data_IF_797400544322
#
_entry.id   IF_797400544322
#
_cell.length_a   1.000
_cell.length_b   1.000
_cell.length_c   1.000
_cell.angle_alpha   90.00
_cell.angle_beta   90.00
_cell.angle_gamma   90.00
#
_symmetry.space_group_name_H-M   'P 1'
#
loop_
_entity.id
_entity.type
_entity.pdbx_description
1 polymer ?
#
# COMPACT_ATOMS: atom_id res chain seq x y z
N UNK A 1 56.37 6.79 -38.86
CA UNK A 1 54.76 6.65 -39.01
C UNK A 1 54.02 5.45 -38.59
N UNK A 2 54.26 5.58 -36.95
CA UNK A 2 52.50 5.99 -36.22
C UNK A 2 51.60 4.13 -36.33
N UNK A 3 51.26 3.45 -35.43
CA UNK A 3 50.14 3.38 -35.34
C UNK A 3 49.43 2.47 -35.79
N UNK A 4 49.54 1.36 -36.26
CA UNK A 4 48.17 0.34 -35.89
C UNK A 4 48.36 -0.94 -34.87
N UNK A 5 48.18 -0.42 -33.49
CA UNK A 5 48.09 -1.67 -32.39
C UNK A 5 46.79 -1.22 -31.60
N UNK A 6 45.94 -1.46 -31.68
CA UNK A 6 44.35 -1.09 -30.55
C UNK A 6 43.15 -1.86 -31.17
N UNK A 7 42.79 -3.06 -31.41
CA UNK A 7 41.34 -3.33 -32.09
C UNK A 7 41.38 -5.07 -31.59
N UNK A 8 41.75 -5.33 -29.93
CA UNK A 8 41.53 -6.87 -29.56
C UNK A 8 41.27 -6.27 -28.28
N UNK A 9 39.74 -6.07 -27.67
CA UNK A 9 39.51 -6.02 -26.14
C UNK A 9 38.15 -5.86 -25.72
N UNK A 10 37.28 -5.99 -26.76
CA UNK A 10 35.92 -5.20 -26.12
C UNK A 10 34.82 -6.78 -26.63
N UNK A 11 35.16 -7.39 -25.99
CA UNK A 11 34.56 -8.49 -26.72
C UNK A 11 34.11 -9.94 -25.29
N UNK A 12 34.36 -9.46 -24.29
CA UNK A 12 34.61 -10.58 -22.77
C UNK A 12 33.97 -9.97 -21.73
N UNK A 13 32.99 -8.90 -21.95
CA UNK A 13 31.73 -8.59 -20.76
C UNK A 13 30.27 -8.65 -20.73
N UNK A 14 29.86 -9.21 -21.73
CA UNK A 14 28.41 -10.08 -21.97
C UNK A 14 28.12 -11.02 -21.63
N UNK A 15 28.32 -12.02 -20.62
CA UNK A 15 27.91 -13.19 -20.58
C UNK A 15 28.06 -13.72 -18.94
N UNK A 16 27.47 -12.50 -18.33
CA UNK A 16 27.07 -12.79 -16.97
C UNK A 16 25.59 -11.68 -16.45
N UNK A 17 24.61 -13.29 -16.56
CA UNK A 17 23.43 -12.57 -15.68
C UNK A 17 22.28 -13.07 -16.47
N UNK A 18 21.33 -13.45 -16.84
CA UNK A 18 19.93 -13.71 -17.24
C UNK A 18 19.57 -15.30 -16.89
N UNK A 19 20.22 -16.30 -15.93
CA UNK A 19 18.89 -17.04 -15.85
C UNK A 19 17.44 -16.54 -15.63
N UNK A 20 16.41 -16.56 -17.15
CA UNK A 20 15.42 -16.67 -16.66
C UNK A 20 14.73 -17.84 -16.03
N UNK A 21 14.53 -17.52 -14.70
CA UNK A 21 13.99 -18.64 -14.07
C UNK A 21 12.54 -18.48 -14.55
N UNK A 22 11.51 -19.64 -15.15
CA UNK A 22 10.54 -19.90 -16.16
C UNK A 22 9.61 -19.76 -14.73
N UNK A 23 8.26 -18.61 -14.30
CA UNK A 23 7.75 -18.16 -13.36
C UNK A 23 6.69 -19.28 -14.38
N UNK A 24 6.59 -20.31 -13.11
CA UNK A 24 5.23 -21.32 -13.52
C UNK A 24 4.09 -20.45 -12.38
N UNK A 25 3.07 -20.53 -13.27
CA UNK A 25 1.41 -19.78 -12.89
C UNK A 25 1.57 -20.45 -11.19
N UNK A 26 1.77 -19.47 -10.43
CA UNK A 26 1.46 -19.82 -9.39
C UNK A 26 -0.01 -19.90 -8.96
N UNK A 27 -0.53 -21.52 -8.87
CA UNK A 27 -1.79 -21.49 -8.72
C UNK A 27 -1.85 -20.67 -7.10
N UNK A 28 -3.34 -20.30 -7.14
CA UNK A 28 -3.82 -19.24 -6.50
C UNK A 28 -4.05 -19.79 -4.87
N UNK A 29 -2.76 -19.82 -4.36
CA UNK A 29 -2.89 -20.24 -3.02
C UNK A 29 -3.79 -19.56 -2.11
N UNK A 30 -4.65 -20.25 -1.38
CA UNK A 30 -5.57 -19.41 -0.56
C UNK A 30 -4.75 -18.44 0.22
N UNK A 31 -4.79 -17.13 -0.10
CA UNK A 31 -3.66 -16.23 0.43
C UNK A 31 -4.01 -16.10 2.17
N UNK A 32 -3.19 -16.91 2.94
CA UNK A 32 -3.52 -15.87 3.92
C UNK A 32 -3.91 -14.49 4.39
N UNK A 33 -5.13 -14.17 4.36
CA UNK A 33 -5.86 -12.92 4.74
C UNK A 33 -4.98 -11.96 5.94
N UNK A 34 -4.46 -10.61 4.81
CA UNK A 34 -2.98 -10.34 5.80
C UNK A 34 -3.98 -9.20 6.90
N UNK A 35 -3.70 -9.55 7.79
CA UNK A 35 -4.33 -9.16 9.34
C UNK A 35 -3.95 -7.38 9.32
N UNK A 36 -3.63 -6.81 8.73
CA UNK A 36 -3.17 -5.27 8.09
C UNK A 36 -4.46 -4.75 7.32
N UNK A 37 -4.95 -5.55 6.60
CA UNK A 37 -6.69 -5.35 5.83
C UNK A 37 -7.79 -6.19 6.88
N UNK A 38 -7.26 -7.11 7.85
CA UNK A 38 -8.40 -7.27 8.84
C UNK A 38 -8.83 -5.96 9.82
N UNK A 39 -7.87 -5.65 10.36
CA UNK A 39 -7.90 -4.62 10.97
C UNK A 39 -8.19 -3.42 10.02
N UNK A 40 -7.94 -2.99 9.79
CA UNK A 40 -8.82 -1.89 8.17
C UNK A 40 -10.52 -2.23 8.13
N UNK A 41 -10.50 -2.82 7.49
CA UNK A 41 -11.76 -3.98 7.46
C UNK A 41 -12.98 -3.03 8.34
N UNK A 42 -12.13 -3.93 9.56
CA UNK A 42 -13.03 -3.46 11.01
C UNK A 42 -13.34 -2.34 11.15
N UNK A 43 -12.28 -1.39 11.28
CA UNK A 43 -12.32 -0.39 11.62
C UNK A 43 -12.61 0.65 10.33
N UNK A 44 -13.45 0.20 9.59
CA UNK A 44 -14.50 1.27 8.34
C UNK A 44 -15.54 0.46 8.54
N UNK A 45 -15.81 -0.47 9.05
CA UNK A 45 -17.19 -1.56 9.66
C UNK A 45 -17.41 -1.83 7.80
N UNK A 46 -16.38 -2.86 7.19
CA UNK A 46 -16.61 -3.80 5.76
C UNK A 46 -16.03 -4.51 5.69
N UNK A 47 -16.53 -5.81 7.10
CA UNK A 47 -15.99 -6.97 7.12
C UNK A 47 -16.34 -7.65 5.79
N UNK A 48 -17.93 -7.81 5.59
CA UNK A 48 -18.62 -8.22 4.66
C UNK A 48 -17.42 -8.56 3.13
N UNK A 49 -16.97 -7.44 3.29
CA UNK A 49 -15.77 -7.51 1.95
C UNK A 49 -14.45 -8.43 2.37
N UNK A 50 -13.92 -8.94 3.43
CA UNK A 50 -13.02 -9.93 3.28
C UNK A 50 -13.21 -10.78 2.12
N UNK A 51 -14.03 -11.52 2.35
CA UNK A 51 -14.14 -12.17 0.94
C UNK A 51 -14.27 -12.28 -0.53
N UNK A 52 -14.37 -10.61 -0.72
CA UNK A 52 -14.09 -9.95 -2.42
C UNK A 52 -12.72 -9.81 -2.14
N UNK A 53 -11.78 -9.45 -1.22
CA UNK A 53 -10.20 -9.15 -0.98
C UNK A 53 -9.04 -10.21 -0.96
N UNK A 54 -10.01 -11.46 -0.82
CA UNK A 54 -9.23 -12.52 -0.86
C UNK A 54 -8.94 -13.36 -2.19
N UNK A 55 -10.08 -12.57 -2.84
CA UNK A 55 -9.24 -12.74 -4.80
C UNK A 55 -8.66 -12.32 -5.16
N UNK A 56 -8.21 -10.64 -4.05
CA UNK A 56 -6.85 -10.06 -4.81
C UNK A 56 -5.44 -10.35 -4.31
N UNK A 57 -4.87 -9.93 -5.24
CA UNK A 57 -3.03 -10.95 -4.81
C UNK A 57 -3.05 -10.10 -3.34
N UNK A 58 -1.83 -10.43 -2.54
CA UNK A 58 -1.57 -9.72 -1.69
C UNK A 58 -0.94 -8.19 -1.60
N UNK A 59 -0.31 -8.12 -2.40
CA UNK A 59 0.20 -6.90 -2.84
C UNK A 59 -0.14 -6.03 -3.50
N UNK A 60 -1.62 -6.03 -3.67
CA UNK A 60 -2.61 -5.23 -4.79
C UNK A 60 -3.59 -4.99 -3.78
N UNK A 61 -3.15 -5.62 -2.70
CA UNK A 61 -4.57 -4.86 -1.57
C UNK A 61 -4.61 -3.86 -1.12
N UNK A 62 -3.37 -3.07 -0.99
CA UNK A 62 -3.46 -1.76 -0.36
C UNK A 62 -3.91 -0.60 -1.35
N UNK A 63 -4.03 -1.69 -2.56
CA UNK A 63 -4.60 -0.48 -4.10
C UNK A 63 -6.07 -0.52 -3.92
N UNK A 64 -6.35 -1.77 -3.84
CA UNK A 64 -7.87 -2.04 -4.05
C UNK A 64 -8.53 -1.29 -2.79
N UNK A 65 -8.10 -1.14 -1.71
CA UNK A 65 -8.44 -0.67 -0.35
C UNK A 65 -8.60 0.58 -0.47
N UNK A 66 -7.68 1.60 -1.28
CA UNK A 66 -7.75 2.72 -1.58
C UNK A 66 -8.59 3.20 -2.62
N UNK A 67 -8.69 2.30 -3.81
CA UNK A 67 -9.94 2.23 -4.74
C UNK A 67 -11.80 2.09 -3.79
N UNK A 68 -11.64 0.92 -3.28
CA UNK A 68 -12.86 1.08 -2.14
C UNK A 68 -12.96 2.58 -1.47
N UNK A 69 -12.04 2.51 -0.39
CA UNK A 69 -11.60 4.18 -0.03
C UNK A 69 -12.58 5.67 -0.57
N UNK A 70 -12.24 5.50 -1.71
CA UNK A 70 -12.16 6.70 -3.39
C UNK A 70 -14.10 6.09 -3.76
N UNK A 71 -14.75 5.25 -3.48
CA UNK A 71 -16.21 5.20 -3.58
C UNK A 71 -16.54 5.50 -2.38
N UNK A 72 -16.53 5.28 -1.67
CA UNK A 72 -17.31 5.50 -0.25
C UNK A 72 -16.36 6.35 0.85
N UNK A 73 -16.72 7.31 0.90
CA UNK A 73 -16.42 8.42 1.80
C UNK A 73 -16.57 8.46 3.00
N UNK A 74 -17.78 7.68 3.53
CA UNK A 74 -17.86 7.25 5.24
C UNK A 74 -16.70 6.21 5.27
N UNK A 75 -16.72 4.94 4.50
CA UNK A 75 -15.14 4.40 4.72
C UNK A 75 -14.11 4.87 4.92
N UNK A 76 -13.53 6.16 3.76
CA UNK A 76 -12.85 7.25 3.70
C UNK A 76 -12.52 7.87 5.22
N UNK A 77 -13.45 8.58 5.64
CA UNK A 77 -13.27 9.03 6.62
C UNK A 77 -13.34 8.19 8.49
N UNK A 78 -13.58 7.42 7.94
CA UNK A 78 -13.19 6.12 9.13
C UNK A 78 -12.04 5.51 9.48
N UNK A 79 -11.42 4.91 8.28
CA UNK A 79 -9.95 4.78 7.93
C UNK A 79 -9.05 5.98 8.26
N UNK A 80 -9.44 6.86 8.02
CA UNK A 80 -8.66 8.21 8.38
C UNK A 80 -8.05 8.19 9.75
N UNK A 81 -9.60 7.90 10.45
CA UNK A 81 -9.44 8.65 11.78
C UNK A 81 -8.61 7.75 12.38
N UNK A 82 -9.11 6.42 12.22
CA UNK A 82 -8.21 4.68 12.44
C UNK A 82 -6.89 5.36 12.72
N UNK A 83 -5.90 5.75 11.10
CA UNK A 83 -4.42 5.93 11.41
C UNK A 83 -4.32 7.58 12.21
N UNK A 84 -5.14 8.48 12.60
CA UNK A 84 -5.14 9.36 13.76
C UNK A 84 -4.95 8.69 14.78
N UNK A 85 -5.71 8.17 15.44
CA UNK A 85 -5.63 7.47 16.22
C UNK A 85 -4.68 6.19 16.60
N UNK A 86 -4.18 5.76 15.70
CA UNK A 86 -3.31 5.02 15.87
C UNK A 86 -1.38 6.44 15.94
N UNK A 87 -1.45 6.93 15.34
CA UNK A 87 -0.76 7.74 15.03
C UNK A 87 -0.36 8.74 16.75
N UNK A 88 -1.42 8.88 17.21
CA UNK A 88 -1.55 9.33 18.82
C UNK A 88 -1.04 8.76 19.64
N UNK A 89 -1.20 7.25 19.37
CA UNK A 89 -1.05 6.28 20.55
C UNK A 89 0.40 5.34 20.33
N UNK A 90 0.52 5.09 19.24
CA UNK A 90 1.57 4.00 18.64
C UNK A 90 3.28 5.71 18.29
N UNK A 91 2.96 6.74 17.90
CA UNK A 91 3.66 7.55 17.19
C UNK A 91 4.19 7.21 15.92
N UNK A 92 3.41 6.43 15.25
CA UNK A 92 3.50 5.89 13.63
C UNK A 92 1.80 5.46 13.49
N UNK A 93 2.06 4.94 12.22
CA UNK A 93 0.99 4.21 11.44
C UNK A 93 1.11 2.59 10.92
N UNK A 94 0.60 2.28 10.87
CA UNK A 94 0.78 0.85 10.33
C UNK A 94 1.34 0.80 8.64
N UNK A 95 2.29 -0.01 8.56
CA UNK A 95 2.58 0.08 7.56
C UNK A 95 1.99 0.04 5.84
N UNK A 96 1.18 -1.35 6.20
CA UNK A 96 -0.17 -1.28 5.35
C UNK A 96 -0.88 -0.27 4.74
N UNK A 97 -1.09 0.20 6.00
CA UNK A 97 -2.04 1.71 5.77
C UNK A 97 -1.73 2.87 5.64
N UNK A 98 -0.50 2.81 5.95
CA UNK A 98 0.59 3.87 4.89
C UNK A 98 0.63 3.48 3.27
N UNK A 99 0.48 2.36 2.96
CA UNK A 99 1.08 2.13 1.99
C UNK A 99 -0.72 2.50 1.06
N UNK A 100 -2.18 2.25 1.85
CA UNK A 100 -3.00 2.87 1.22
C UNK A 100 -3.06 4.04 1.11
N UNK A 101 -2.68 4.76 2.12
CA UNK A 101 -2.60 6.18 2.30
C UNK A 101 -2.01 6.78 0.86
N UNK A 102 -0.44 6.72 0.52
CA UNK A 102 0.29 7.39 -0.75
C UNK A 102 -0.75 6.92 -1.53
N UNK A 103 -1.12 5.52 -2.06
CA UNK A 103 -2.19 5.61 -3.14
C UNK A 103 -3.19 5.96 -3.49
N UNK A 104 -3.99 6.75 -2.12
CA UNK A 104 -4.86 7.50 -1.83
C UNK A 104 -4.38 9.10 -2.33
N UNK A 105 -3.30 9.38 -2.20
CA UNK A 105 -2.48 10.41 -2.31
C UNK A 105 -2.51 10.23 -3.84
N UNK A 106 -1.78 9.46 -4.65
CA UNK A 106 -1.38 9.20 -5.89
C UNK A 106 -2.88 9.49 -6.80
N UNK A 107 -4.11 8.57 -5.83
CA UNK A 107 -5.39 9.07 -7.08
C UNK A 107 -5.75 10.20 -7.18
N UNK A 108 -5.54 11.09 -5.83
CA UNK A 108 -5.84 12.29 -5.68
C UNK A 108 -5.58 13.33 -6.17
N UNK A 109 -4.00 13.14 -6.87
CA UNK A 109 -3.33 13.76 -7.64
C UNK A 109 -3.55 14.29 -8.94
N UNK A 110 -4.61 13.01 -9.76
CA UNK A 110 -4.56 13.16 -11.36
C UNK A 110 -5.53 13.69 -11.35
N UNK A 111 -5.58 14.51 -12.69
CA UNK A 111 -6.75 15.41 -13.27
C UNK A 111 -7.96 15.26 -13.53
N UNK A 112 -7.89 13.81 -13.94
CA UNK A 112 -9.18 13.47 -14.48
C UNK A 112 -9.54 12.11 -13.39
N UNK A 113 -10.54 11.50 -12.85
CA UNK A 113 -10.84 10.81 -11.69
C UNK A 113 -11.98 9.73 -12.42
N UNK A 114 -11.76 8.44 -12.35
CA UNK A 114 -12.55 7.29 -12.74
C UNK A 114 -13.85 7.82 -12.98
N UNK A 115 -15.00 7.48 -14.10
CA UNK A 115 -16.62 7.58 -13.99
C UNK A 115 -17.02 7.28 -12.22
N UNK A 116 -17.72 7.93 -11.42
CA UNK A 116 -18.37 7.69 -10.29
C UNK A 116 -17.81 7.79 -9.07
N UNK A 117 -16.34 8.48 -9.47
CA UNK A 117 -15.13 8.53 -8.17
C UNK A 117 -15.54 10.27 -7.64
N UNK A 118 -16.09 10.72 -6.64
CA UNK A 118 -15.84 11.95 -6.32
C UNK A 118 -14.37 12.40 -5.93
N UNK A 119 -13.79 13.56 -6.02
CA UNK A 119 -12.48 14.17 -5.39
C UNK A 119 -12.73 14.26 -3.51
N UNK A 120 -11.71 13.86 -3.43
CA UNK A 120 -11.82 13.85 -1.79
C UNK A 120 -11.99 15.19 -1.37
N UNK A 121 -12.83 15.84 -0.65
CA UNK A 121 -12.64 17.36 -0.19
C UNK A 121 -11.45 17.61 0.38
N UNK A 122 -10.78 19.13 0.44
CA UNK A 122 -9.40 19.44 0.59
C UNK A 122 -9.48 19.21 2.06
N UNK A 123 -9.97 19.49 3.15
CA UNK A 123 -10.09 18.75 4.68
C UNK A 123 -9.68 17.60 4.80
N UNK A 124 -10.59 16.37 4.17
CA UNK A 124 -9.71 15.06 4.04
C UNK A 124 -8.12 14.54 3.22
N UNK A 125 -8.63 15.25 2.21
CA UNK A 125 -7.44 15.33 1.71
C UNK A 125 -5.94 16.14 2.43
N UNK A 126 -5.92 16.69 2.97
CA UNK A 126 -4.85 17.58 3.94
C UNK A 126 -4.22 15.97 4.92
N UNK A 127 -5.71 15.75 5.87
CA UNK A 127 -5.45 14.60 6.65
C UNK A 127 -5.00 13.25 5.72
N UNK A 128 -5.16 13.05 5.01
CA UNK A 128 -4.59 11.75 4.17
C UNK A 128 -2.96 12.09 3.84
N UNK A 129 -3.14 13.37 3.14
CA UNK A 129 -1.60 13.78 2.81
C UNK A 129 -0.37 13.40 4.36
N UNK A 130 -1.11 14.11 5.47
CA UNK A 130 -0.20 14.39 6.87
C UNK A 130 0.25 12.72 7.57
N UNK A 131 -0.78 12.43 7.51
CA UNK A 131 -0.94 10.43 7.85
C UNK A 131 0.11 10.15 7.03
N UNK A 132 -0.17 10.18 5.70
CA UNK A 132 0.82 9.66 4.52
C UNK A 132 2.33 10.04 4.78
N UNK A 133 2.78 10.74 5.54
CA UNK A 133 4.03 11.18 5.90
C UNK A 133 4.55 10.96 7.18
N UNK A 134 3.66 9.77 7.91
CA UNK A 134 3.54 9.70 9.06
C UNK A 134 4.45 7.97 9.17
N UNK A 135 5.29 8.13 10.47
CA UNK A 135 6.41 6.73 10.82
C UNK A 135 5.42 5.57 10.34
N UNK A 136 5.89 4.78 9.31
CA UNK A 136 5.42 3.39 9.65
C UNK A 136 5.73 2.72 10.35
N UNK A 137 5.39 1.92 11.41
CA UNK A 137 5.41 0.48 12.31
C UNK A 137 4.79 -0.42 11.56
N UNK A 138 5.10 -1.56 12.17
CA UNK A 138 4.58 -3.35 12.25
C UNK A 138 3.53 -3.21 12.70
N UNK A 139 2.38 -3.34 12.29
CA UNK A 139 1.02 -3.92 12.86
C UNK A 139 0.83 -4.30 14.67
N UNK A 140 1.71 -5.62 14.69
CA UNK A 140 1.96 -6.03 16.05
C UNK A 140 2.83 -4.52 17.08
N UNK A 141 3.29 -4.10 16.80
CA UNK A 141 3.41 -3.26 17.79
C UNK A 141 2.66 -1.60 18.11
N UNK A 142 1.75 -1.85 16.93
CA UNK A 142 0.21 -0.71 17.30
C UNK A 142 -0.14 -1.63 17.95
N UNK A 143 -0.69 -2.95 17.90
CA UNK A 143 -1.57 -3.22 18.97
C UNK A 143 -1.11 -3.79 19.54
N UNK A 144 0.17 -3.85 20.72
CA UNK A 144 0.35 -3.36 21.60
C UNK A 144 0.39 -2.44 22.20
N UNK A 145 0.72 -1.05 21.43
CA UNK A 145 0.73 -0.11 22.22
C UNK A 145 -0.80 0.74 22.29
N UNK A 146 -1.74 0.09 21.35
CA UNK A 146 -3.20 0.78 21.59
C UNK A 146 -3.79 -0.29 22.91
N UNK A 147 -3.15 -1.70 23.55
CA UNK A 147 -3.60 -2.42 24.40
C UNK A 147 -3.13 -1.73 25.78
N UNK A 148 -1.56 -1.32 25.92
CA UNK A 148 -1.35 -0.43 26.90
C UNK A 148 -2.12 0.79 27.41
N UNK A 149 -2.23 1.59 26.42
CA UNK A 149 -3.39 2.72 26.26
C UNK A 149 -4.60 3.06 26.93
N UNK A 150 -4.89 1.35 27.01
CA UNK A 150 -6.43 0.97 27.46
C UNK A 150 -6.47 0.66 29.10
N UNK A 151 -5.10 0.87 29.73
CA UNK A 151 -5.20 0.53 31.38
C UNK A 151 -5.06 1.43 31.94
#
# INVERSE_FOLDING_TARGET
MRRAWLAAGLLAALAAGAAAQPQTPGTAQGGVINLSLVDALVAVDAQDLAGVFSFIPEEQTPMAMADYLMHDHKALKKFVRKGERDLKLSQGINEWDKKVLLFLVGMNSQPLLPLGIARVSPAWRARVNALSLAQALPLNIIVQQRAAGRK
#
